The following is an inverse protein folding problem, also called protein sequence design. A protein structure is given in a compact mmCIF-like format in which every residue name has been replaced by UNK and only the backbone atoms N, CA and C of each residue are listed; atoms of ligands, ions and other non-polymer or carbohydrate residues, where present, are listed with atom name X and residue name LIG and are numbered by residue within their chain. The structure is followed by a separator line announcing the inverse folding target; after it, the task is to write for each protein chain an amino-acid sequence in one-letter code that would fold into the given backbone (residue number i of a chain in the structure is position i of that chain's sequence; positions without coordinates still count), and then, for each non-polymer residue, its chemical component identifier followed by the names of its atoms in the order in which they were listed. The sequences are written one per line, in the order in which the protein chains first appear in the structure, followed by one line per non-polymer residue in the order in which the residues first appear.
data_IF_405681439397
#
_entry.id   IF_405681439397
#
_cell.length_a   1.000
_cell.length_b   1.000
_cell.length_c   1.000
_cell.angle_alpha   90.00
_cell.angle_beta   90.00
_cell.angle_gamma   90.00
#
_symmetry.space_group_name_H-M   'P 1'
#
loop_
_entity.id
_entity.type
_entity.pdbx_description
1 polymer ?
#
# COMPACT_ATOMS: atom_id res chain seq x y z
N UNK A 1 -27.70 -26.74 17.62
CA UNK A 1 -26.38 -26.13 18.57
C UNK A 1 -25.88 -27.16 19.56
N UNK A 2 -24.58 -27.68 18.17
CA UNK A 2 -23.63 -28.68 18.95
C UNK A 2 -22.24 -28.39 18.68
N UNK A 3 -22.42 -28.42 20.83
CA UNK A 3 -21.02 -28.07 21.20
C UNK A 3 -20.08 -29.55 21.16
N UNK A 4 -19.11 -29.28 20.04
CA UNK A 4 -17.90 -30.64 19.95
C UNK A 4 -16.87 -30.39 21.03
N UNK A 5 -17.41 -31.02 21.97
CA UNK A 5 -16.25 -30.99 23.41
C UNK A 5 -15.16 -32.12 22.93
N UNK A 6 -14.34 -32.09 21.96
CA UNK A 6 -13.35 -33.02 21.64
C UNK A 6 -12.67 -32.93 23.29
N UNK A 7 -12.44 -33.86 24.26
CA UNK A 7 -11.70 -34.21 25.22
C UNK A 7 -10.66 -34.92 25.16
N UNK A 8 -10.20 -34.60 23.55
CA UNK A 8 -8.16 -35.18 23.76
C UNK A 8 -7.31 -34.10 24.51
N UNK A 9 -6.50 -35.24 25.65
CA UNK A 9 -5.73 -34.32 26.50
C UNK A 9 -4.30 -33.61 25.51
N UNK A 10 -4.24 -34.53 24.46
CA UNK A 10 -3.35 -34.24 23.44
C UNK A 10 -3.21 -32.64 23.36
N UNK A 11 -4.98 -32.60 23.02
CA UNK A 11 -5.29 -31.11 22.22
C UNK A 11 -5.01 -30.06 23.33
N UNK A 12 -5.21 -30.42 24.19
CA UNK A 12 -5.02 -29.18 25.36
C UNK A 12 -3.80 -29.02 26.30
N UNK A 13 -2.66 -29.95 25.95
CA UNK A 13 -1.38 -29.82 25.73
C UNK A 13 -1.02 -28.61 25.00
N UNK A 14 -0.86 -29.37 23.31
CA UNK A 14 -0.82 -27.89 22.59
C UNK A 14 -1.28 -26.85 22.75
N UNK A 15 -2.48 -26.81 22.96
CA UNK A 15 -3.20 -25.21 22.78
C UNK A 15 -2.59 -24.40 24.25
N UNK A 16 -2.28 -25.19 25.28
CA UNK A 16 -1.35 -24.55 26.55
C UNK A 16 0.38 -24.46 25.87
N UNK A 17 0.92 -24.57 25.74
CA UNK A 17 1.98 -24.72 24.82
C UNK A 17 1.75 -23.53 23.71
N UNK A 18 0.51 -23.35 22.99
CA UNK A 18 0.90 -22.49 21.97
C UNK A 18 0.53 -20.69 22.66
N UNK A 19 -0.66 -21.12 23.63
CA UNK A 19 -0.42 -19.19 24.37
C UNK A 19 0.71 -19.06 24.70
N UNK A 20 1.29 -19.73 25.34
CA UNK A 20 2.61 -19.85 26.43
C UNK A 20 3.67 -19.11 25.02
N UNK A 21 3.70 -19.87 23.89
CA UNK A 21 4.31 -19.21 23.10
C UNK A 21 4.24 -17.66 22.76
N UNK A 22 2.82 -17.52 22.25
CA UNK A 22 2.41 -16.54 22.19
C UNK A 22 2.87 -15.26 22.92
N UNK A 23 2.45 -15.39 24.57
CA UNK A 23 2.96 -14.61 25.23
C UNK A 23 4.27 -14.59 25.70
N UNK A 24 5.10 -15.06 25.65
CA UNK A 24 6.72 -15.35 24.88
C UNK A 24 7.48 -13.86 23.74
N UNK A 25 6.28 -14.35 23.11
CA UNK A 25 6.58 -13.33 21.66
C UNK A 25 6.12 -12.20 21.69
N UNK A 26 4.87 -11.74 22.47
CA UNK A 26 4.72 -10.76 22.64
C UNK A 26 5.32 -9.66 23.77
N UNK A 27 5.94 -10.50 24.86
CA UNK A 27 7.09 -9.65 26.02
C UNK A 27 8.45 -9.31 24.97
N UNK A 28 8.60 -9.79 24.07
CA UNK A 28 10.10 -9.37 23.09
C UNK A 28 10.13 -8.06 22.09
N UNK A 29 8.90 -7.37 22.38
CA UNK A 29 8.95 -6.23 21.40
C UNK A 29 8.80 -4.95 22.58
N UNK A 30 9.88 -4.58 23.01
CA UNK A 30 10.69 -3.71 23.67
C UNK A 30 12.06 -3.61 22.97
N UNK A 31 11.95 -2.24 22.26
CA UNK A 31 13.65 -1.85 21.74
C UNK A 31 14.75 -1.91 22.36
N UNK A 32 15.72 -2.17 22.23
CA UNK A 32 16.87 -1.15 21.90
C UNK A 32 17.59 -0.30 20.44
N UNK A 33 17.45 0.85 20.70
CA UNK A 33 18.68 1.64 19.81
C UNK A 33 20.05 1.73 20.04
N UNK A 34 20.95 1.27 18.78
CA UNK A 34 21.89 1.78 18.22
C UNK A 34 23.25 1.71 19.11
N UNK A 35 24.14 1.06 18.52
CA UNK A 35 25.57 1.53 18.43
C UNK A 35 26.44 1.08 17.34
N UNK A 36 26.91 1.38 16.40
CA UNK A 36 27.96 0.75 15.36
C UNK A 36 29.01 -0.09 15.21
N UNK A 37 29.43 -0.78 14.27
CA UNK A 37 30.68 -2.07 13.90
C UNK A 37 29.70 -2.46 12.59
N UNK A 38 30.34 -2.48 11.95
CA UNK A 38 31.98 -2.40 11.43
C UNK A 38 32.35 -2.68 9.75
N UNK A 39 32.89 -1.99 9.05
CA UNK A 39 33.57 -2.01 7.54
C UNK A 39 33.64 -3.60 7.42
N UNK A 40 32.83 -4.14 5.73
CA UNK A 40 33.74 -5.65 5.56
C UNK A 40 33.04 -5.04 3.82
N UNK A 41 34.06 -4.78 3.49
CA UNK A 41 34.48 -4.34 2.12
C UNK A 41 34.46 -6.21 1.33
N UNK A 42 33.58 -6.36 1.07
CA UNK A 42 33.67 -7.26 -0.31
C UNK A 42 33.17 -7.30 -1.56
N UNK A 43 34.22 -7.22 -2.48
CA UNK A 43 34.38 -7.10 -3.61
C UNK A 43 33.42 -8.39 -4.19
N UNK A 44 32.40 -7.95 -5.39
CA UNK A 44 31.57 -9.10 -5.97
C UNK A 44 31.66 -8.53 -6.88
N UNK A 45 32.65 -8.66 -7.98
CA UNK A 45 32.71 -8.36 -9.44
C UNK A 45 31.50 -9.08 -10.22
N UNK A 46 30.03 -8.81 -10.47
CA UNK A 46 29.07 -8.75 -10.99
C UNK A 46 29.57 -8.90 -12.53
N UNK A 47 30.04 -9.96 -13.36
CA UNK A 47 30.07 -10.34 -14.81
C UNK A 47 28.86 -9.92 -15.09
N UNK A 48 29.15 -8.56 -16.32
CA UNK A 48 28.04 -8.51 -17.32
C UNK A 48 27.70 -9.36 -18.47
N UNK A 49 26.58 -10.10 -17.89
CA UNK A 49 25.94 -11.12 -18.98
C UNK A 49 24.62 -9.97 -19.96
N UNK A 50 25.62 -9.93 -20.92
CA UNK A 50 24.78 -9.65 -22.01
C UNK A 50 23.88 -10.56 -22.82
N UNK A 51 22.91 -10.57 -22.67
CA UNK A 51 21.65 -10.93 -23.96
C UNK A 51 20.56 -10.06 -24.26
N UNK A 52 20.88 -10.25 -25.56
CA UNK A 52 20.07 -9.28 -26.52
C UNK A 52 18.56 -9.92 -26.51
N UNK A 53 17.62 -8.87 -26.75
CA UNK A 53 16.23 -8.75 -27.38
C UNK A 53 15.62 -9.40 -28.16
N UNK A 54 14.33 -10.19 -27.05
CA UNK A 54 13.27 -10.47 -28.26
C UNK A 54 12.51 -9.82 -28.33
N UNK A 55 11.61 -9.46 -28.99
CA UNK A 55 10.61 -8.48 -29.63
C UNK A 55 9.15 -9.49 -29.24
N UNK A 56 8.24 -9.71 -28.14
CA UNK A 56 6.85 -10.21 -28.77
C UNK A 56 5.97 -9.14 -28.48
N UNK A 57 5.11 -8.43 -29.04
CA UNK A 57 4.09 -7.50 -28.78
C UNK A 57 3.39 -8.42 -28.81
N UNK A 58 2.46 -8.41 -27.60
CA UNK A 58 1.08 -8.82 -27.35
C UNK A 58 -0.09 -8.01 -26.62
N UNK A 59 -0.46 -7.41 -27.42
CA UNK A 59 -1.44 -6.75 -26.82
C UNK A 59 -3.14 -7.28 -26.29
N UNK A 60 -3.57 -7.55 -25.47
CA UNK A 60 -4.46 -7.81 -24.96
C UNK A 60 -5.43 -6.60 -24.23
N UNK A 61 -6.58 -7.24 -25.33
CA UNK A 61 -7.99 -6.05 -24.83
C UNK A 61 -8.54 -6.79 -23.91
N UNK A 62 -9.20 -5.55 -22.97
CA UNK A 62 -10.49 -5.94 -22.99
C UNK A 62 -11.24 -5.06 -21.72
N UNK A 63 -12.43 -4.63 -22.15
CA UNK A 63 -13.52 -3.62 -21.69
C UNK A 63 -13.97 -4.18 -20.25
N UNK A 64 -14.10 -2.95 -19.21
CA UNK A 64 -15.57 -2.70 -18.77
C UNK A 64 -15.72 -1.66 -17.98
N UNK A 65 -16.22 -1.00 -18.56
CA UNK A 65 -17.37 0.17 -17.80
C UNK A 65 -18.50 0.02 -16.89
N UNK A 66 -18.55 0.38 -15.77
CA UNK A 66 -20.06 0.11 -15.18
C UNK A 66 -20.38 2.05 -14.82
N UNK A 67 -21.35 2.52 -15.74
CA UNK A 67 -23.21 2.00 -15.30
C UNK A 67 -23.32 3.06 -14.07
N UNK A 68 -23.98 3.83 -14.64
CA UNK A 68 -24.99 5.28 -13.67
C UNK A 68 -25.77 4.49 -12.80
N UNK A 69 -25.55 5.27 -11.43
CA UNK A 69 -26.67 5.19 -10.23
C UNK A 69 -27.04 6.31 -9.48
N UNK A 70 -27.40 7.24 -9.91
CA UNK A 70 -27.49 8.72 -9.00
C UNK A 70 -28.46 8.48 -7.62
N UNK A 71 -28.32 9.63 -6.83
CA UNK A 71 -29.67 10.19 -5.90
C UNK A 71 -29.42 11.81 -5.65
N UNK A 72 -30.71 12.05 -5.74
CA UNK A 72 -30.79 13.81 -5.34
C UNK A 72 -30.59 13.82 -4.03
N UNK A 73 -30.17 15.10 -3.83
CA UNK A 73 -30.57 16.27 -2.68
C UNK A 73 -30.61 17.59 -3.11
N UNK A 74 -31.52 18.52 -3.78
CA UNK A 74 -32.18 19.67 -3.71
C UNK A 74 -31.78 20.69 -2.42
N UNK A 75 -31.33 21.52 -3.40
CA UNK A 75 -32.10 23.00 -3.26
C UNK A 75 -31.16 24.44 -3.99
N UNK A 76 -31.65 24.38 -4.17
CA UNK A 76 -31.59 25.93 -5.63
C UNK A 76 -31.09 27.16 -4.30
N UNK A 77 -30.40 27.90 -4.45
CA UNK A 77 -30.61 29.68 -4.19
C UNK A 77 -30.30 30.14 -5.46
N UNK A 78 -31.24 30.13 -6.47
CA UNK A 78 -31.17 31.44 -7.68
C UNK A 78 -31.81 32.53 -6.91
N UNK A 79 -30.35 33.40 -7.13
CA UNK A 79 -30.00 34.69 -6.35
C UNK A 79 -29.19 35.13 -7.83
N UNK A 80 -29.99 35.21 -9.09
CA UNK A 80 -29.00 36.13 -10.21
C UNK A 80 -29.41 37.44 -9.84
N UNK A 81 -28.50 37.63 -8.68
CA UNK A 81 -28.29 39.67 -8.57
C UNK A 81 -27.48 39.88 -9.75
N UNK A 82 -28.55 40.58 -10.49
CA UNK A 82 -27.27 41.42 -11.13
C UNK A 82 -26.53 42.60 -10.86
N UNK A 83 -25.09 42.86 -10.59
CA UNK A 83 -24.46 43.27 -9.74
C UNK A 83 -24.64 45.16 -10.12
N UNK A 84 -25.28 45.48 -10.77
CA UNK A 84 -25.69 47.15 -10.94
C UNK A 84 -26.73 46.92 -10.04
N UNK A 85 -27.70 45.87 -9.57
CA UNK A 85 -28.74 46.09 -8.50
C UNK A 85 -28.04 46.12 -7.33
N UNK A 86 -26.87 45.41 -6.85
CA UNK A 86 -26.57 45.53 -5.60
C UNK A 86 -25.29 46.62 -5.58
N UNK A 87 -24.99 47.12 -6.50
CA UNK A 87 -24.47 48.65 -6.14
C UNK A 87 -25.05 49.41 -6.16
N UNK A 88 -26.35 49.33 -6.44
CA UNK A 88 -27.47 50.56 -6.40
C UNK A 88 -28.22 50.68 -4.82
N UNK A 89 -28.21 49.37 -3.89
CA UNK A 89 -28.85 49.25 -3.35
C UNK A 89 -27.65 49.50 -1.86
N UNK A 90 -26.36 49.45 -2.31
CA UNK A 90 -25.15 49.66 -1.28
C UNK A 90 -25.36 51.35 -1.50
N UNK A 91 -25.88 51.91 -2.37
CA UNK A 91 -25.40 53.34 -2.20
C UNK A 91 -27.09 53.93 -1.01
N UNK A 92 -28.04 53.51 -1.17
CA UNK A 92 -29.46 53.87 -0.16
C UNK A 92 -28.81 53.86 0.94
N UNK A 93 -28.35 52.81 1.75
CA UNK A 93 -28.16 52.64 3.06
C UNK A 93 -26.81 53.07 3.66
N UNK A 94 -26.07 53.34 2.94
CA UNK A 94 -24.75 54.23 3.17
C UNK A 94 -24.92 55.86 3.07
N UNK A 95 -25.59 56.53 2.54
CA UNK A 95 -26.27 57.75 2.72
C UNK A 95 -27.28 58.20 2.69
N UNK A 96 -28.37 58.62 3.72
CA UNK A 96 -29.49 58.85 3.72
C UNK A 96 -29.32 60.27 2.89
N UNK A 97 -30.10 60.43 1.57
CA UNK A 97 -30.56 61.28 0.82
C UNK A 97 -31.63 62.40 2.08
N UNK A 98 -31.18 62.96 2.84
CA UNK A 98 -31.97 63.73 3.48
C UNK A 98 -32.15 65.22 2.40
N UNK A 99 -33.05 65.39 1.90
CA UNK A 99 -33.23 67.03 1.15
C UNK A 99 -33.27 67.55 2.02
N UNK A 100 -31.82 68.56 2.29
CA UNK A 100 -31.94 69.64 2.75
C UNK A 100 -32.37 70.97 2.32
N UNK A 101 -33.56 71.06 2.98
CA UNK A 101 -34.57 72.25 2.29
C UNK A 101 -33.69 73.71 3.07
N UNK A 102 -33.24 74.39 1.69
CA UNK A 102 -32.69 75.69 2.60
C UNK A 102 -33.73 76.92 2.58
N UNK A 103 -33.20 77.06 3.78
CA UNK A 103 -34.03 78.27 4.63
C UNK A 103 -33.60 79.17 4.07
N UNK A 104 -34.26 80.04 3.45
CA UNK A 104 -33.46 81.83 2.59
C UNK A 104 -34.10 82.67 3.99
N UNK A 105 -32.92 83.13 4.90
CA UNK A 105 -32.98 84.13 5.20
C UNK A 105 -32.55 84.00 6.84
N UNK A 106 -30.91 83.59 7.23
CA UNK A 106 -30.85 84.37 8.35
C UNK A 106 -29.08 83.96 8.60
N UNK A 107 -28.42 85.00 8.66
CA UNK A 107 -26.95 84.73 9.88
C UNK A 107 -26.07 84.50 8.68
N UNK A 108 -24.89 85.22 8.47
CA UNK A 108 -23.97 84.67 8.04
C UNK A 108 -22.90 85.13 8.50
N UNK A 109 -22.28 84.74 9.94
CA UNK A 109 -21.50 84.43 10.99
C UNK A 109 -21.29 83.35 11.56
N UNK A 110 -22.44 82.42 11.39
CA UNK A 110 -22.32 81.36 12.41
C UNK A 110 -21.60 79.91 11.57
N UNK A 111 -22.08 80.02 9.99
CA UNK A 111 -21.33 78.48 9.24
C UNK A 111 -20.22 79.19 9.06
N UNK A 112 -19.04 79.89 9.45
CA UNK A 112 -17.79 79.82 9.18
C UNK A 112 -17.00 79.10 10.53
N UNK A 113 -18.00 79.06 11.50
CA UNK A 113 -17.36 78.77 13.09
C UNK A 113 -17.11 76.85 12.72
N UNK A 114 -18.62 76.13 12.10
CA UNK A 114 -18.17 74.48 12.35
C UNK A 114 -18.04 74.48 11.00
N UNK A 115 -17.74 74.94 9.59
CA UNK A 115 -16.68 74.69 9.04
C UNK A 115 -15.36 74.85 8.87
N UNK A 116 -14.71 75.30 9.62
CA UNK A 116 -13.27 75.49 10.25
C UNK A 116 -12.86 74.20 10.99
N UNK A 117 -14.09 73.67 12.15
CA UNK A 117 -13.83 72.87 12.92
C UNK A 117 -13.37 71.15 12.27
N UNK A 118 -14.57 70.99 11.76
CA UNK A 118 -14.74 69.57 10.62
C UNK A 118 -13.89 69.44 9.46
N UNK A 119 -13.11 70.75 8.98
CA UNK A 119 -11.74 70.87 8.40
C UNK A 119 -10.36 70.79 9.15
N UNK A 120 -10.50 70.63 10.67
CA UNK A 120 -9.06 70.26 11.21
C UNK A 120 -8.99 68.84 11.66
N UNK A 121 -10.07 67.82 12.07
CA UNK A 121 -9.85 66.15 11.96
C UNK A 121 -9.61 65.98 10.53
N UNK A 122 -9.32 66.65 9.89
CA UNK A 122 -9.19 65.61 8.13
C UNK A 122 -7.86 66.24 8.06
N UNK A 123 -6.99 67.39 8.72
CA UNK A 123 -6.02 67.95 8.44
C UNK A 123 -4.34 66.98 8.73
N UNK A 124 -4.40 66.07 8.13
CA UNK A 124 -3.51 64.91 7.75
C UNK A 124 -2.58 63.93 8.97
N UNK A 125 -2.78 62.81 8.20
CA UNK A 125 -3.72 62.49 7.28
C UNK A 125 -3.34 60.23 7.41
N UNK A 126 -4.83 59.73 7.37
CA UNK A 126 -4.69 58.24 7.30
C UNK A 126 -3.84 57.58 6.14
N UNK A 127 -3.28 58.97 5.24
CA UNK A 127 -2.04 58.46 4.29
C UNK A 127 -0.80 57.98 4.98
N UNK A 128 -0.31 58.59 5.99
CA UNK A 128 0.71 57.51 6.35
C UNK A 128 0.60 56.45 7.41
N UNK A 129 -0.53 56.31 8.05
CA UNK A 129 -0.69 55.31 8.44
C UNK A 129 -1.10 53.98 7.96
N UNK A 130 -1.77 54.13 6.39
CA UNK A 130 -2.14 53.39 5.42
C UNK A 130 -0.63 53.06 4.56
N UNK A 131 0.06 53.82 4.96
CA UNK A 131 1.35 53.68 3.70
C UNK A 131 2.33 53.27 5.15
N UNK A 132 2.28 53.20 5.75
CA UNK A 132 3.15 52.35 7.30
C UNK A 132 2.64 51.05 7.08
N UNK A 133 1.10 51.26 7.17
CA UNK A 133 0.89 49.49 7.29
C UNK A 133 0.95 48.27 6.50
N UNK A 134 0.79 49.29 4.61
CA UNK A 134 1.16 48.82 3.42
C UNK A 134 2.74 48.29 3.04
N UNK A 135 3.58 49.19 3.77
CA UNK A 135 5.04 48.47 3.89
C UNK A 135 5.24 47.71 4.90
N UNK A 136 4.78 47.52 5.92
CA UNK A 136 4.89 46.56 6.83
C UNK A 136 4.52 45.29 6.20
N UNK A 137 3.17 45.57 5.69
CA UNK A 137 2.55 43.98 5.00
C UNK A 137 3.51 43.66 3.79
N UNK A 138 3.55 44.20 3.27
CA UNK A 138 4.88 44.17 1.86
C UNK A 138 6.20 43.68 2.59
N UNK A 139 6.30 43.80 3.79
CA UNK A 139 8.16 43.32 4.26
C UNK A 139 7.34 42.16 4.62
N UNK A 140 6.57 42.07 5.26
CA UNK A 140 5.68 40.31 5.59
C UNK A 140 5.39 39.51 4.98
N UNK A 141 4.93 40.03 3.95
CA UNK A 141 4.48 39.40 2.31
C UNK A 141 5.87 38.67 2.13
N UNK A 142 7.08 39.61 1.89
CA UNK A 142 8.06 39.18 0.75
C UNK A 142 8.91 38.18 1.76
N UNK A 143 8.73 38.18 3.05
CA UNK A 143 9.41 37.48 3.83
C UNK A 143 8.92 36.12 3.65
N UNK A 144 7.23 35.86 3.82
CA UNK A 144 6.40 34.56 4.18
C UNK A 144 6.74 34.52 2.21
N UNK A 145 7.20 34.85 0.84
CA UNK A 145 6.99 34.38 -0.34
C UNK A 145 8.38 33.82 -0.01
N UNK A 146 9.59 34.13 0.60
CA UNK A 146 11.07 33.92 0.74
C UNK A 146 10.82 32.10 1.34
N UNK A 147 9.99 32.68 2.43
CA UNK A 147 10.08 31.33 3.41
C UNK A 147 9.43 29.91 2.37
N UNK A 148 8.56 30.34 1.98
CA UNK A 148 7.80 29.18 0.93
C UNK A 148 8.63 28.58 -0.15
N UNK A 149 9.44 30.05 -0.58
CA UNK A 149 10.07 29.38 -1.78
C UNK A 149 11.58 28.54 -1.43
N UNK A 150 11.96 28.82 -0.24
CA UNK A 150 12.95 27.84 0.20
C UNK A 150 12.58 26.35 1.06
N UNK A 151 11.01 26.37 1.52
CA UNK A 151 10.19 25.24 1.87
C UNK A 151 9.82 24.12 0.73
N UNK A 152 9.57 25.33 -0.65
CA UNK A 152 9.33 24.20 -1.72
C UNK A 152 10.68 23.88 -2.63
N UNK A 153 11.63 24.25 -2.16
CA UNK A 153 13.24 23.60 -2.65
C UNK A 153 13.32 22.16 -1.70
N UNK A 154 13.69 23.02 -0.42
CA UNK A 154 13.37 21.65 0.29
C UNK A 154 13.00 20.19 0.39
N UNK A 155 11.65 20.24 0.06
CA UNK A 155 10.38 19.24 -0.08
C UNK A 155 10.73 18.49 -1.82
N UNK A 156 10.97 19.33 -2.53
CA UNK A 156 11.74 18.83 -3.86
C UNK A 156 12.67 18.02 -3.37
N UNK A 157 13.83 18.60 -2.78
CA UNK A 157 14.87 18.44 -2.78
C UNK A 157 14.31 16.35 -2.34
N UNK A 158 13.60 16.62 -0.79
CA UNK A 158 13.25 15.41 -0.23
C UNK A 158 12.49 14.40 -1.13
N UNK A 159 11.23 14.87 -2.02
CA UNK A 159 10.28 13.90 -2.86
C UNK A 159 11.62 13.62 -3.68
N UNK A 160 12.52 13.69 -4.53
CA UNK A 160 13.50 13.53 -5.41
C UNK A 160 14.37 12.51 -4.43
N UNK A 161 14.84 12.16 -3.15
CA UNK A 161 15.57 11.31 -2.25
C UNK A 161 14.40 10.22 -2.27
N UNK A 162 13.02 10.52 -1.56
CA UNK A 162 12.30 9.42 -1.68
C UNK A 162 11.85 8.38 -3.07
N UNK A 163 12.06 9.29 -4.28
CA UNK A 163 12.00 8.51 -5.45
C UNK A 163 13.13 7.74 -5.72
N UNK A 164 13.98 7.68 -5.59
CA UNK A 164 15.32 7.03 -5.63
C UNK A 164 15.27 6.15 -4.85
N UNK A 165 14.55 5.72 -3.64
CA UNK A 165 14.67 5.01 -2.41
C UNK A 165 13.06 3.86 -3.10
N UNK A 166 12.18 4.65 -3.39
CA UNK A 166 11.14 3.86 -3.97
C UNK A 166 11.45 2.89 -5.23
N UNK A 167 12.07 3.75 -6.37
CA UNK A 167 12.87 2.90 -7.55
C UNK A 167 14.28 1.58 -6.92
N UNK A 168 14.67 1.76 -6.00
CA UNK A 168 15.40 0.69 -5.55
C UNK A 168 14.76 -0.04 -4.74
N UNK A 169 13.58 0.10 -3.93
CA UNK A 169 12.96 -0.53 -3.10
C UNK A 169 12.28 -1.76 -4.25
N UNK A 170 11.69 -1.24 -5.39
CA UNK A 170 10.69 -1.26 -6.46
C UNK A 170 11.49 -2.59 -7.15
N UNK A 171 13.27 -2.36 -7.11
CA UNK A 171 13.77 -3.16 -7.72
C UNK A 171 14.18 -4.50 -7.36
N UNK A 172 14.12 -4.19 -5.87
CA UNK A 172 14.22 -5.34 -4.54
C UNK A 172 13.33 -6.42 -4.84
N UNK A 173 11.82 -5.81 -4.33
CA UNK A 173 10.73 -6.58 -4.40
C UNK A 173 10.60 -7.40 -5.95
N UNK A 174 11.50 -6.43 -7.00
CA UNK A 174 10.83 -7.90 -8.21
C UNK A 174 12.01 -8.61 -8.74
N UNK A 175 13.15 -8.43 -7.58
CA UNK A 175 14.13 -9.64 -7.69
C UNK A 175 13.86 -10.63 -6.99
N UNK A 176 12.79 -10.23 -5.47
CA UNK A 176 12.24 -11.33 -4.87
C UNK A 176 11.58 -12.48 -4.93
N UNK A 177 10.16 -11.67 -6.05
CA UNK A 177 9.36 -12.06 -6.73
C UNK A 177 9.71 -12.91 -7.60
N UNK A 178 10.77 -12.65 -8.61
CA UNK A 178 11.75 -13.65 -9.19
C UNK A 178 12.19 -14.98 -8.74
N UNK A 179 13.03 -14.70 -7.55
CA UNK A 179 13.45 -15.62 -6.94
C UNK A 179 12.62 -16.27 -6.12
N UNK A 180 11.46 -15.57 -5.93
CA UNK A 180 10.03 -16.84 -5.35
C UNK A 180 9.06 -17.56 -6.54
N UNK A 181 9.46 -16.98 -7.64
CA UNK A 181 8.82 -18.27 -9.03
C UNK A 181 9.54 -19.09 -8.86
N UNK A 182 10.61 -19.22 -9.06
CA UNK A 182 11.93 -20.18 -9.30
C UNK A 182 11.76 -21.11 -8.01
N UNK A 183 11.54 -20.39 -7.25
CA UNK A 183 11.88 -21.22 -5.95
C UNK A 183 10.85 -22.28 -5.99
N UNK A 184 9.99 -21.84 -6.30
CA UNK A 184 8.14 -22.28 -6.26
C UNK A 184 7.82 -23.54 -7.49
N UNK A 185 8.63 -23.02 -8.66
CA UNK A 185 8.65 -24.18 -9.55
C UNK A 185 9.85 -25.18 -9.27
N UNK A 186 10.67 -24.99 -8.66
CA UNK A 186 11.45 -26.17 -8.37
C UNK A 186 10.98 -27.17 -7.16
N UNK A 187 10.24 -26.41 -6.55
CA UNK A 187 9.32 -27.26 -5.10
C UNK A 187 8.75 -28.26 -5.97
N UNK A 188 7.41 -27.59 -7.00
CA UNK A 188 6.83 -28.47 -7.65
C UNK A 188 7.22 -29.69 -8.46
N UNK A 189 8.74 -29.26 -9.14
CA UNK A 189 9.46 -30.43 -10.03
C UNK A 189 9.74 -31.59 -8.63
N UNK A 190 10.34 -31.33 -7.85
CA UNK A 190 10.83 -31.63 -6.49
C UNK A 190 9.67 -33.02 -5.81
N UNK A 191 8.34 -32.47 -5.78
CA UNK A 191 7.06 -32.73 -5.47
C UNK A 191 6.60 -34.03 -6.57
N UNK A 192 6.79 -33.96 -7.53
CA UNK A 192 6.74 -34.73 -9.32
C UNK A 192 8.01 -35.73 -8.87
N UNK A 193 9.00 -35.41 -8.74
CA UNK A 193 10.30 -36.28 -8.61
C UNK A 193 9.92 -37.03 -7.20
N UNK A 194 9.44 -37.16 -6.51
CA UNK A 194 9.19 -37.45 -5.31
C UNK A 194 7.79 -38.56 -5.34
N UNK A 195 7.09 -38.20 -6.02
CA UNK A 195 5.77 -38.94 -7.03
C UNK A 195 5.95 -40.32 -7.31
N UNK A 196 7.05 -40.24 -8.33
CA UNK A 196 7.82 -41.16 -9.50
C UNK A 196 8.17 -42.15 -8.63
N UNK A 197 9.36 -41.44 -7.83
CA UNK A 197 10.05 -42.41 -7.28
C UNK A 197 9.15 -43.23 -6.28
N UNK A 198 8.01 -42.71 -5.73
CA UNK A 198 6.85 -43.26 -4.67
C UNK A 198 6.39 -44.52 -5.83
N UNK A 199 6.05 -44.47 -6.78
CA UNK A 199 5.47 -45.29 -7.98
C UNK A 199 6.08 -46.42 -7.99
N UNK A 200 7.47 -45.87 -8.46
CA UNK A 200 8.95 -47.07 -8.69
C UNK A 200 9.28 -48.26 -7.39
N UNK A 201 8.94 -47.21 -6.04
CA UNK A 201 9.20 -47.99 -4.86
C UNK A 201 7.84 -49.50 -4.68
N UNK A 202 6.67 -48.39 -5.01
CA UNK A 202 5.59 -49.61 -5.07
C UNK A 202 5.57 -50.69 -6.38
N UNK A 203 5.95 -50.33 -7.26
CA UNK A 203 6.06 -51.67 -8.34
C UNK A 203 7.03 -52.63 -7.92
N UNK A 204 8.33 -51.93 -7.58
CA UNK A 204 9.36 -52.92 -7.14
C UNK A 204 9.24 -53.71 -6.14
N UNK A 205 8.03 -53.38 -4.85
CA UNK A 205 7.57 -54.15 -3.50
C UNK A 205 6.35 -55.21 -4.00
N UNK A 206 5.45 -54.68 -5.28
CA UNK A 206 4.45 -55.95 -5.79
C UNK A 206 5.74 -56.52 -6.45
N UNK A 207 6.73 -56.57 -7.55
CA UNK A 207 7.60 -57.53 -7.89
C UNK A 207 8.41 -58.28 -6.81
N UNK A 208 8.66 -57.63 -5.96
CA UNK A 208 9.11 -58.58 -4.68
C UNK A 208 8.32 -59.33 -3.73
N UNK A 209 7.23 -58.93 -3.75
CA UNK A 209 6.09 -60.04 -3.41
C UNK A 209 5.56 -61.33 -4.11
N UNK A 210 5.28 -60.90 -5.36
CA UNK A 210 5.23 -61.71 -6.56
C UNK A 210 6.66 -63.01 -6.83
N UNK A 211 7.63 -62.12 -6.65
CA UNK A 211 8.58 -63.55 -6.84
C UNK A 211 8.75 -64.33 -5.37
N UNK A 212 8.60 -64.17 -4.11
CA UNK A 212 8.62 -64.38 -3.27
C UNK A 212 7.10 -65.68 -3.64
N UNK A 213 6.08 -65.40 -3.69
CA UNK A 213 4.87 -66.49 -4.04
C UNK A 213 5.35 -67.39 -5.25
N UNK A 214 6.25 -67.31 -6.31
CA UNK A 214 6.48 -67.65 -6.92
C UNK A 214 7.98 -68.85 -6.51
N UNK A 215 8.43 -68.65 -6.03
CA UNK A 215 9.54 -68.83 -5.49
C UNK A 215 9.07 -70.03 -4.49
N UNK A 216 8.26 -69.80 -3.62
CA UNK A 216 7.46 -70.69 -2.90
C UNK A 216 7.13 -71.93 -3.64
N UNK A 217 6.06 -71.83 -4.82
CA UNK A 217 5.67 -72.25 -5.86
C UNK A 217 6.52 -73.59 -6.31
N UNK A 218 7.58 -72.41 -6.91
CA UNK A 218 8.25 -73.44 -7.68
C UNK A 218 9.42 -75.00 -6.44
N UNK A 219 9.53 -73.95 -5.56
CA UNK A 219 10.10 -74.82 -4.32
C UNK A 219 8.91 -76.32 -3.71
N UNK A 220 8.06 -76.13 -3.54
CA UNK A 220 6.84 -77.18 -3.69
C UNK A 220 6.71 -77.76 -4.74
N UNK A 221 6.67 -77.19 -5.94
CA UNK A 221 6.30 -78.02 -7.34
C UNK A 221 7.72 -79.02 -7.36
N UNK A 222 9.03 -78.93 -6.71
CA UNK A 222 10.48 -79.35 -6.94
C UNK A 222 10.18 -80.75 -5.99
N UNK A 223 9.31 -80.40 -4.50
CA UNK A 223 9.48 -81.31 -3.55
C UNK A 223 8.42 -82.88 -3.82
N UNK A 224 6.79 -82.01 -4.93
CA UNK A 224 6.37 -82.91 -5.26
C UNK A 224 6.84 -83.84 -6.11
N UNK A 225 7.48 -83.25 -7.10
CA UNK A 225 8.16 -84.07 -8.28
C UNK A 225 9.11 -84.95 -7.88
N UNK A 226 10.05 -84.57 -7.26
CA UNK A 226 11.12 -85.75 -6.41
C UNK A 226 10.21 -86.79 -5.46
N UNK A 227 9.29 -86.33 -5.07
CA UNK A 227 8.53 -87.48 -4.10
C UNK A 227 7.89 -88.43 -5.53
N UNK A 228 7.42 -87.91 -5.96
CA UNK A 228 6.81 -88.73 -7.19
C UNK A 228 8.09 -89.37 -8.02
N UNK A 229 8.98 -89.32 -8.60
CA UNK A 229 10.08 -89.80 -8.93
C UNK A 229 10.44 -91.18 -7.81
N UNK A 230 10.56 -90.42 -7.09
CA UNK A 230 10.94 -91.78 -6.05
C UNK A 230 9.40 -92.91 -5.79
N UNK A 231 8.70 -92.75 -6.09
CA UNK A 231 7.10 -93.50 -5.96
C UNK A 231 7.74 -94.39 -7.25
N UNK A 232 7.93 -93.59 -8.46
CA UNK A 232 7.91 -94.60 -9.65
C UNK A 232 9.30 -95.48 -9.43
N UNK A 233 10.72 -95.28 -9.20
CA UNK A 233 11.65 -95.57 -9.20
C UNK A 233 11.33 -97.17 -8.11
N UNK A 234 10.60 -97.05 -7.13
CA UNK A 234 10.35 -98.29 -6.53
C UNK A 234 9.26 -99.15 -6.63
N UNK A 235 8.71 -98.85 -8.09
CA UNK A 235 7.86 -99.91 -8.50
C UNK A 235 8.69 -100.54 -9.75
N UNK A 236 9.75 -100.21 -10.29
CA UNK A 236 10.62 -101.34 -10.81
C UNK A 236 11.82 -101.99 -10.65
N UNK A 237 12.33 -101.88 -9.21
CA UNK A 237 13.42 -102.61 -8.15
C UNK A 237 12.27 -103.82 -7.88
N UNK A 238 11.04 -103.94 -7.85
CA UNK A 238 10.29 -105.25 -7.77
C UNK A 238 9.78 -106.70 -9.14
#
# INVERSE_FOLDING_TARGET
MLQVTCRDPKAKKALAEYKRALKVMSAKKATPKRAALSENDDEVQFIKSNKRQATTALASSSKKKPKALGSTTKVSPSSSSDPATVLANLNTKVFPLTPVVLLEGASSASNQFIQSDLLQVTRYPPFYFFWYLFVLNHASLKADLAALTFQLREEKDNALAKEKEIKTLKLKVRNQDEAGTLAAAENVSLREQLERREEEVCNLRCTAETFDVEKTMAVSGTIVVTRWELMLNHQTDS
#
